data_IF_293107112694
#
_entry.id   IF_293107112694
#
_cell.length_a   1.000
_cell.length_b   1.000
_cell.length_c   1.000
_cell.angle_alpha   90.00
_cell.angle_beta   90.00
_cell.angle_gamma   90.00
#
_symmetry.space_group_name_H-M   'P 1'
#
loop_
_entity.id
_entity.type
_entity.pdbx_description
1 polymer ?
#
# COMPACT_ATOMS: atom_id res chain seq x y z
N UNK A 1 -10.77 3.22 10.72
CA UNK A 1 -12.32 3.86 10.59
C UNK A 1 -12.22 4.08 8.66
N UNK A 2 -13.20 2.99 7.78
CA UNK A 2 -13.31 3.89 6.52
C UNK A 2 -14.04 4.65 6.40
N UNK A 3 -13.82 5.04 4.82
CA UNK A 3 -14.46 6.42 4.20
C UNK A 3 -16.02 5.90 4.19
N UNK A 4 -16.58 4.90 3.84
CA UNK A 4 -17.78 3.81 3.57
C UNK A 4 -18.27 3.68 4.84
N UNK A 5 -17.37 3.67 6.12
CA UNK A 5 -18.34 3.93 7.15
C UNK A 5 -18.50 5.07 7.91
N UNK A 6 -17.27 6.11 7.41
CA UNK A 6 -17.41 7.20 8.03
C UNK A 6 -18.86 7.67 7.68
N UNK A 7 -18.94 7.64 6.02
CA UNK A 7 -20.07 8.44 5.31
C UNK A 7 -21.48 7.44 5.33
N UNK A 8 -21.60 6.15 6.15
CA UNK A 8 -22.94 5.93 6.34
C UNK A 8 -23.47 4.77 5.18
N UNK A 9 -22.17 3.92 4.42
CA UNK A 9 -23.10 3.89 3.45
C UNK A 9 -24.13 2.35 3.87
N UNK A 10 -25.19 2.72 2.76
CA UNK A 10 -26.29 1.71 2.73
C UNK A 10 -26.36 0.49 1.85
N UNK A 11 -26.62 -0.60 2.62
CA UNK A 11 -26.54 -1.90 2.00
C UNK A 11 -27.80 -1.89 1.09
N UNK A 12 -27.20 -2.25 -0.31
CA UNK A 12 -28.43 -2.27 -1.56
C UNK A 12 -27.83 -0.72 -2.26
N UNK A 13 -26.85 -0.03 -2.17
CA UNK A 13 -26.56 0.92 -3.21
C UNK A 13 -25.28 1.28 -3.20
N UNK A 14 -24.58 1.48 -4.35
CA UNK A 14 -23.48 2.29 -4.57
C UNK A 14 -23.23 3.84 -4.09
N UNK A 15 -23.73 4.28 -4.20
CA UNK A 15 -23.71 5.62 -3.99
C UNK A 15 -24.59 6.82 -2.85
N UNK A 16 -25.43 6.18 -2.53
CA UNK A 16 -26.41 6.72 -0.97
C UNK A 16 -25.60 6.27 0.18
N UNK A 17 -25.06 7.74 0.70
CA UNK A 17 -24.59 7.70 1.81
C UNK A 17 -25.00 8.37 3.14
N UNK A 18 -25.26 8.18 4.03
CA UNK A 18 -26.24 8.74 5.17
C UNK A 18 -25.96 10.35 5.27
N UNK A 19 -24.64 10.17 4.88
CA UNK A 19 -23.93 12.06 5.07
C UNK A 19 -23.78 12.29 3.70
N UNK A 20 -24.35 13.37 3.62
CA UNK A 20 -24.03 13.99 2.08
C UNK A 20 -24.55 15.41 2.09
N UNK A 21 -24.89 16.18 1.17
CA UNK A 21 -25.78 17.68 0.94
C UNK A 21 -26.74 18.14 1.68
N UNK A 22 -27.15 17.25 2.20
CA UNK A 22 -28.73 17.52 3.27
C UNK A 22 -28.44 17.32 4.99
N UNK A 23 -27.48 16.10 4.96
CA UNK A 23 -27.08 15.58 6.21
C UNK A 23 -25.87 15.57 6.23
N UNK A 24 -25.16 16.37 6.84
CA UNK A 24 -22.97 16.64 6.98
C UNK A 24 -23.02 15.59 8.41
N UNK A 25 -21.72 15.86 7.87
CA UNK A 25 -20.96 15.19 9.06
C UNK A 25 -20.72 16.14 10.37
N UNK A 26 -21.22 14.89 11.43
CA UNK A 26 -20.97 15.64 13.09
C UNK A 26 -19.86 15.94 13.64
N UNK A 27 -18.66 16.40 12.58
CA UNK A 27 -17.20 16.30 12.44
C UNK A 27 -17.06 18.02 12.14
N UNK A 28 -15.67 18.52 13.26
CA UNK A 28 -15.40 20.06 12.76
C UNK A 28 -13.66 19.88 12.39
N UNK A 29 -13.14 18.29 12.32
CA UNK A 29 -11.72 18.02 11.94
C UNK A 29 -12.22 16.69 10.77
N UNK A 30 -11.91 16.47 9.84
CA UNK A 30 -12.11 15.11 9.09
C UNK A 30 -10.67 15.07 8.29
N UNK A 31 -9.73 14.08 8.86
CA UNK A 31 -8.64 13.32 8.56
C UNK A 31 -8.97 12.14 8.03
N UNK A 32 -8.30 12.34 6.38
CA UNK A 32 -8.28 10.97 5.47
C UNK A 32 -6.86 10.58 5.13
N UNK A 33 -6.35 9.46 6.23
CA UNK A 33 -5.06 9.10 5.68
C UNK A 33 -4.99 7.70 4.02
N UNK A 34 -4.44 7.93 3.41
CA UNK A 34 -4.25 7.00 2.63
C UNK A 34 -5.27 7.47 1.26
N UNK A 35 -4.79 9.29 0.78
CA UNK A 35 -6.02 9.82 0.13
C UNK A 35 -5.28 9.36 -1.79
N UNK A 36 -4.16 8.40 -1.94
CA UNK A 36 -3.80 8.31 -2.68
C UNK A 36 -4.74 7.03 -3.40
N UNK A 37 -5.32 6.51 -2.50
CA UNK A 37 -6.65 4.93 -2.58
C UNK A 37 -7.92 5.65 -2.87
N UNK A 38 -7.99 6.60 -2.58
CA UNK A 38 -9.19 7.27 -2.69
C UNK A 38 -9.92 7.72 -4.24
N UNK A 39 -11.42 7.47 -4.84
CA UNK A 39 -11.58 7.49 -6.42
C UNK A 39 -11.59 8.95 -6.42
N UNK A 40 -12.53 9.44 -7.51
CA UNK A 40 -12.88 10.84 -7.73
C UNK A 40 -14.19 10.28 -6.87
N UNK A 41 -14.82 9.97 -7.65
CA UNK A 41 -16.52 9.43 -6.69
C UNK A 41 -16.48 9.68 -5.61
N UNK A 42 -15.62 9.04 -4.55
CA UNK A 42 -15.84 9.04 -3.15
C UNK A 42 -15.43 10.17 -3.14
N UNK A 43 -14.11 10.94 -3.43
CA UNK A 43 -14.03 12.60 -2.80
C UNK A 43 -15.04 13.19 -3.13
N UNK A 44 -15.42 13.29 -4.14
CA UNK A 44 -16.97 13.93 -4.11
C UNK A 44 -17.97 14.05 -3.51
N UNK A 45 -18.27 12.36 -2.79
CA UNK A 45 -18.96 12.05 -1.87
C UNK A 45 -19.06 12.80 -0.40
N UNK A 46 -17.26 12.78 -0.49
CA UNK A 46 -16.70 13.20 1.18
C UNK A 46 -17.07 14.78 1.04
N UNK A 47 -16.70 14.93 -0.23
CA UNK A 47 -16.96 16.80 0.02
C UNK A 47 -18.02 17.05 0.16
N UNK A 48 -18.90 16.65 -0.47
CA UNK A 48 -20.85 17.37 -0.39
C UNK A 48 -21.13 16.84 1.05
N UNK A 49 -20.46 15.77 2.03
CA UNK A 49 -20.90 15.35 3.16
C UNK A 49 -19.91 16.66 4.21
N UNK A 50 -19.08 17.13 4.02
CA UNK A 50 -17.96 18.08 4.94
C UNK A 50 -18.63 19.30 5.30
N UNK A 51 -19.37 20.32 6.48
CA UNK A 51 -19.41 20.82 6.77
C UNK A 51 -18.58 21.83 5.81
N UNK A 52 -19.52 23.11 5.80
CA UNK A 52 -18.55 24.35 5.23
C UNK A 52 -17.70 24.94 6.19
N UNK A 53 -17.92 24.78 7.20
CA UNK A 53 -16.90 25.81 8.52
C UNK A 53 -16.22 24.36 8.96
N UNK A 54 -16.00 23.07 8.62
CA UNK A 54 -15.23 22.05 8.79
C UNK A 54 -13.86 22.17 8.29
N UNK A 55 -12.84 21.88 8.81
CA UNK A 55 -11.58 21.64 8.14
C UNK A 55 -11.48 20.22 7.39
N UNK A 56 -10.88 19.92 6.20
CA UNK A 56 -10.63 18.80 5.42
C UNK A 56 -9.30 18.28 5.58
N UNK A 57 -8.28 17.44 6.09
CA UNK A 57 -6.77 17.08 5.92
C UNK A 57 -6.55 15.79 5.35
N UNK A 58 -6.17 16.30 3.73
CA UNK A 58 -5.73 14.89 3.10
C UNK A 58 -4.63 14.40 3.13
N UNK A 59 -4.30 13.10 3.68
CA UNK A 59 -2.80 12.87 4.05
C UNK A 59 -2.54 11.33 3.07
N UNK A 60 -1.47 11.43 1.90
CA UNK A 60 -1.29 10.38 1.30
C UNK A 60 0.18 10.76 0.55
N UNK A 61 0.59 9.69 -0.19
CA UNK A 61 1.65 9.90 -1.44
C UNK A 61 1.00 9.91 -3.11
N UNK A 62 1.08 10.91 -3.11
CA UNK A 62 0.77 11.10 -4.82
C UNK A 62 1.37 10.32 -6.01
N UNK A 63 2.66 9.72 -5.23
CA UNK A 63 3.26 8.87 -6.56
C UNK A 63 3.04 7.36 -6.22
N UNK A 64 2.15 6.81 -5.21
CA UNK A 64 1.91 5.51 -4.97
C UNK A 64 0.42 5.26 -6.15
N UNK A 65 0.59 3.95 -5.99
CA UNK A 65 -0.75 3.16 -6.93
C UNK A 65 -1.99 4.08 -6.63
N UNK A 66 -2.86 5.04 -7.09
CA UNK A 66 -3.85 5.53 -7.26
C UNK A 66 -5.10 4.12 -7.11
N UNK A 67 -6.25 4.93 -6.85
CA UNK A 67 -7.52 3.88 -6.25
C UNK A 67 -7.42 3.14 -7.94
N UNK A 68 -8.44 1.53 -7.55
CA UNK A 68 -8.96 0.83 -8.87
C UNK A 68 -9.74 1.68 -9.75
N UNK A 69 -10.63 2.66 -9.06
CA UNK A 69 -11.68 3.52 -9.49
C UNK A 69 -11.27 4.41 -10.17
N UNK A 70 -11.83 4.67 -11.11
CA UNK A 70 -11.97 6.13 -11.97
C UNK A 70 -10.93 7.41 -10.62
N UNK A 71 -10.14 8.29 -11.61
CA UNK A 71 -9.21 9.39 -11.26
C UNK A 71 -7.99 8.83 -10.43
N UNK A 72 -7.70 9.87 -10.18
CA UNK A 72 -6.25 10.31 -9.44
C UNK A 72 -5.99 11.36 -8.79
N UNK A 73 -7.51 11.38 -8.03
CA UNK A 73 -7.52 12.59 -6.94
C UNK A 73 -5.89 13.51 -6.17
N UNK A 74 -5.50 13.11 -5.59
CA UNK A 74 -4.32 13.12 -4.50
C UNK A 74 -3.73 13.88 -5.48
N UNK A 75 -3.01 12.75 -6.70
CA UNK A 75 -1.68 13.38 -7.49
C UNK A 75 -2.55 14.57 -8.44
N UNK A 76 -3.68 14.90 -8.80
CA UNK A 76 -4.05 15.38 -9.41
C UNK A 76 -4.34 16.83 -8.74
N UNK A 77 -4.75 17.05 -7.49
CA UNK A 77 -4.40 18.21 -6.30
C UNK A 77 -3.59 18.71 -6.29
N UNK A 78 -2.22 17.50 -5.94
CA UNK A 78 -0.82 18.70 -5.35
C UNK A 78 -0.31 18.51 -6.90
N UNK A 79 -0.39 18.24 -7.97
CA UNK A 79 -0.21 18.61 -9.73
C UNK A 79 -0.40 20.11 -9.88
N UNK A 80 -1.94 20.47 -9.63
CA UNK A 80 -2.39 21.80 -10.03
C UNK A 80 -1.96 22.73 -9.33
N UNK A 81 -1.66 24.08 -10.47
CA UNK A 81 -1.12 25.51 -9.94
C UNK A 81 -1.81 25.64 -8.28
N UNK A 82 -0.90 26.72 -7.69
CA UNK A 82 -1.68 27.16 -6.55
C UNK A 82 -2.11 29.13 -6.78
N UNK A 83 -3.60 28.42 -7.04
CA UNK A 83 -4.12 29.66 -7.57
C UNK A 83 -4.68 30.56 -6.51
N UNK A 84 -4.10 31.36 -5.53
CA UNK A 84 -3.98 32.46 -5.08
C UNK A 84 -4.84 32.68 -3.94
N UNK A 85 -5.65 32.09 -3.22
CA UNK A 85 -5.94 31.66 -2.34
C UNK A 85 -5.19 31.23 -0.76
N UNK A 86 -4.31 32.21 -0.33
CA UNK A 86 -3.13 32.08 0.96
C UNK A 86 -4.43 31.55 1.98
N UNK A 87 -3.84 30.35 2.40
CA UNK A 87 -4.57 30.57 4.06
C UNK A 87 -4.03 31.07 4.92
N UNK A 88 -4.77 32.36 5.65
CA UNK A 88 -4.62 32.86 6.39
C UNK A 88 -3.92 32.48 7.98
N UNK A 89 -4.52 31.21 8.30
CA UNK A 89 -4.17 30.03 9.39
C UNK A 89 -2.51 29.42 9.06
N UNK A 90 -2.36 29.17 8.11
CA UNK A 90 -0.86 28.82 7.44
C UNK A 90 0.28 29.62 7.47
N UNK A 91 -0.37 30.47 6.91
CA UNK A 91 1.03 31.87 6.98
C UNK A 91 1.13 31.81 8.74
N UNK A 92 -0.13 32.07 9.57
CA UNK A 92 0.74 32.59 10.91
C UNK A 92 1.01 31.21 11.58
N UNK A 93 0.88 29.91 10.99
CA UNK A 93 1.09 28.19 11.73
C UNK A 93 2.62 28.63 10.87
N UNK A 94 3.07 28.73 9.61
CA UNK A 94 4.43 28.49 9.10
C UNK A 94 4.71 29.71 8.83
N UNK A 95 4.85 30.76 9.05
CA UNK A 95 5.53 31.87 8.37
C UNK A 95 6.68 32.18 9.42
N UNK A 96 6.91 32.25 10.54
CA UNK A 96 8.16 32.29 11.35
C UNK A 96 9.67 31.06 11.04
N UNK A 97 8.55 29.85 10.75
CA UNK A 97 9.31 28.31 10.13
C UNK A 97 9.94 28.83 9.25
N UNK A 98 8.90 29.74 7.74
CA UNK A 98 9.59 29.43 6.46
C UNK A 98 10.54 30.73 6.61
N UNK A 99 11.05 31.35 7.35
CA UNK A 99 12.35 32.15 7.23
C UNK A 99 13.49 31.81 8.33
N UNK A 100 13.18 30.73 8.88
CA UNK A 100 14.05 30.01 9.99
C UNK A 100 15.60 29.82 8.88
N UNK A 101 16.71 30.53 9.35
CA UNK A 101 17.77 30.23 8.32
C UNK A 101 18.72 29.39 10.04
N UNK A 102 18.10 28.20 9.82
CA UNK A 102 19.16 27.70 10.38
C UNK A 102 19.31 25.97 9.93
N UNK A 103 20.75 25.29 9.37
CA UNK A 103 21.34 23.85 9.30
C UNK A 103 20.65 23.06 8.71
N UNK A 104 19.26 23.11 7.61
CA UNK A 104 18.57 21.87 7.37
C UNK A 104 18.20 22.99 5.96
N UNK A 105 18.29 22.24 4.98
CA UNK A 105 17.72 22.79 3.29
C UNK A 105 16.83 23.90 3.32
N UNK A 106 16.49 25.08 3.24
CA UNK A 106 15.83 26.19 3.10
C UNK A 106 14.46 25.55 2.30
N UNK A 107 13.34 25.35 2.51
CA UNK A 107 12.09 25.61 1.51
C UNK A 107 12.42 26.37 0.23
N UNK A 108 12.13 25.88 -1.13
CA UNK A 108 12.30 26.49 -2.26
C UNK A 108 11.18 27.48 -2.55
N UNK A 109 10.91 28.56 -3.26
CA UNK A 109 10.08 29.69 -3.17
C UNK A 109 9.02 28.53 -3.50
N UNK A 110 8.76 27.75 -4.21
CA UNK A 110 7.85 26.52 -5.00
C UNK A 110 7.20 26.36 -4.02
N UNK A 111 8.10 25.40 -2.82
CA UNK A 111 7.40 25.00 -1.90
C UNK A 111 6.72 25.78 -0.86
N UNK A 112 7.24 27.14 -0.65
CA UNK A 112 6.83 28.27 -0.02
C UNK A 112 5.22 28.02 -0.41
N UNK A 113 5.36 28.26 -1.81
CA UNK A 113 4.09 28.99 -2.21
C UNK A 113 2.87 27.80 -2.56
N UNK A 114 3.23 26.52 -2.33
CA UNK A 114 2.42 25.29 -2.23
C UNK A 114 2.23 25.35 -0.37
N UNK A 115 2.64 25.54 0.20
CA UNK A 115 2.37 25.35 1.61
C UNK A 115 1.44 26.03 1.62
N UNK A 116 1.49 27.51 1.34
CA UNK A 116 0.63 28.82 1.50
C UNK A 116 -0.72 28.48 1.02
N UNK A 117 -0.91 27.93 -0.20
CA UNK A 117 -2.06 27.58 -0.60
C UNK A 117 -2.51 25.78 -0.25
N UNK A 118 -1.98 24.82 0.84
CA UNK A 118 -2.36 24.09 1.88
C UNK A 118 -1.98 22.77 1.33
N UNK A 119 -0.91 22.86 0.75
CA UNK A 119 -0.87 21.11 -0.46
C UNK A 119 0.89 21.66 0.75
N UNK A 120 1.13 20.80 1.78
CA UNK A 120 2.04 20.38 2.12
C UNK A 120 3.29 19.13 1.78
N UNK A 121 4.30 19.21 1.21
CA UNK A 121 5.13 18.13 0.75
C UNK A 121 6.23 17.83 1.86
N UNK A 122 6.06 16.98 2.30
CA UNK A 122 7.36 16.19 3.03
C UNK A 122 8.54 15.68 2.69
N UNK A 123 9.59 16.41 2.08
CA UNK A 123 10.27 15.89 1.61
C UNK A 123 11.46 14.68 2.17
N UNK A 124 11.53 15.04 3.40
CA UNK A 124 12.50 14.34 3.88
C UNK A 124 11.90 12.71 4.79
N UNK A 125 12.63 11.67 4.33
CA UNK A 125 12.26 10.13 4.72
C UNK A 125 12.82 9.82 6.08
N UNK A 126 12.33 10.02 7.86
CA UNK A 126 12.84 9.63 8.59
C UNK A 126 13.33 8.44 9.06
N UNK A 127 12.61 7.34 7.92
CA UNK A 127 12.16 6.21 8.15
C UNK A 127 12.41 5.10 6.71
N UNK A 128 12.66 5.79 6.00
CA UNK A 128 13.87 5.48 4.76
C UNK A 128 14.91 6.03 4.23
N UNK A 129 16.01 5.42 4.75
CA UNK A 129 17.14 5.89 4.38
C UNK A 129 17.55 5.17 3.83
N UNK A 130 19.22 5.22 2.59
CA UNK A 130 20.01 5.06 2.60
C UNK A 130 19.87 4.29 0.97
N UNK A 131 19.67 2.60 0.68
CA UNK A 131 19.36 2.94 -0.73
C UNK A 131 18.36 1.87 -1.57
N UNK A 132 17.62 1.97 -0.42
CA UNK A 132 16.24 1.83 -1.35
C UNK A 132 15.41 3.22 -1.23
N UNK A 133 16.14 4.31 -0.38
CA UNK A 133 15.33 5.54 -0.56
C UNK A 133 15.50 6.23 -1.60
N UNK A 134 16.71 5.63 -2.13
CA UNK A 134 17.51 6.52 -3.53
C UNK A 134 16.89 5.48 -4.71
N UNK A 135 16.76 4.03 -4.56
CA UNK A 135 16.22 3.66 -5.59
C UNK A 135 14.69 3.56 -5.60
N UNK A 136 14.16 4.37 -4.81
CA UNK A 136 12.21 5.09 -4.82
C UNK A 136 12.63 6.14 -5.31
N UNK A 137 13.49 6.84 -5.17
CA UNK A 137 13.80 8.23 -5.91
C UNK A 137 14.13 8.40 -7.18
N UNK A 138 14.71 7.69 -7.93
CA UNK A 138 15.14 7.23 -9.00
C UNK A 138 13.83 6.67 -10.04
N UNK A 139 13.01 5.69 -9.17
CA UNK A 139 11.96 5.28 -10.13
C UNK A 139 11.00 6.15 -9.96
N UNK A 140 10.93 7.34 -8.68
CA UNK A 140 10.10 8.37 -9.20
C UNK A 140 10.43 9.39 -10.37
N UNK A 141 11.84 9.44 -10.73
CA UNK A 141 12.63 10.52 -11.12
C UNK A 141 12.13 9.97 -12.45
N UNK A 142 11.89 8.78 -13.03
CA UNK A 142 11.60 8.14 -14.34
C UNK A 142 13.12 7.95 -14.61
N UNK A 143 14.01 7.75 -14.21
CA UNK A 143 15.65 7.80 -14.47
C UNK A 143 16.22 6.17 -13.88
N UNK A 144 15.71 5.73 -15.80
CA UNK A 144 15.52 4.12 -15.26
C UNK A 144 17.11 3.58 -15.96
N UNK A 145 17.94 4.95 -15.87
CA UNK A 145 19.63 4.97 -16.10
C UNK A 145 20.48 4.41 -14.36
N UNK A 146 19.51 5.43 -13.40
CA UNK A 146 20.11 5.30 -12.47
C UNK A 146 19.29 4.04 -11.27
N UNK A 147 18.30 3.73 -11.75
CA UNK A 147 16.95 2.72 -11.39
C UNK A 147 18.53 1.36 -11.55
N UNK A 148 18.66 0.89 -12.87
CA UNK A 148 19.47 -0.20 -12.90
C UNK A 148 21.00 0.02 -12.58
N UNK A 149 21.39 1.00 -12.35
CA UNK A 149 23.30 0.91 -11.93
C UNK A 149 22.62 0.88 -9.96
N UNK A 150 21.52 1.35 -9.76
CA UNK A 150 20.96 0.98 -8.24
C UNK A 150 21.03 -0.84 -8.13
N UNK A 151 19.91 -1.15 -8.91
CA UNK A 151 19.82 -2.40 -8.87
C UNK A 151 21.23 -3.04 -9.21
N UNK A 152 22.33 -2.98 -9.83
CA UNK A 152 23.36 -3.71 -9.98
C UNK A 152 24.24 -3.12 -9.39
N UNK A 153 24.35 -2.40 -8.43
CA UNK A 153 25.28 -1.72 -6.99
C UNK A 153 26.05 -2.67 -6.13
N UNK A 154 25.66 -4.29 -5.82
CA UNK A 154 25.96 -5.31 -4.98
C UNK A 154 25.55 -4.28 -3.86
N UNK A 155 24.84 -3.58 -3.44
CA UNK A 155 24.54 -3.09 -1.99
C UNK A 155 23.45 -4.01 -1.16
N UNK A 156 23.75 -4.50 -0.29
CA UNK A 156 22.63 -5.76 0.51
C UNK A 156 21.55 -5.28 0.73
N UNK A 157 20.98 -4.09 0.72
CA UNK A 157 19.83 -3.79 0.70
C UNK A 157 18.99 -3.57 -0.89
N UNK A 158 19.41 -4.25 -1.48
CA UNK A 158 18.66 -4.39 -3.23
C UNK A 158 19.72 -5.50 -3.94
N UNK A 159 18.65 -6.63 -4.12
CA UNK A 159 19.13 -7.70 -5.03
C UNK A 159 18.06 -7.25 -6.72
N UNK A 160 18.92 -7.98 -7.74
CA UNK A 160 18.54 -7.77 -9.23
C UNK A 160 18.38 -8.97 -9.83
N UNK A 161 17.69 -9.83 -10.14
CA UNK A 161 17.60 -11.48 -10.14
C UNK A 161 16.73 -11.41 -11.78
N UNK A 162 17.32 -12.25 -12.56
CA UNK A 162 16.04 -12.98 -13.79
C UNK A 162 15.27 -13.78 -13.83
N UNK A 163 14.30 -13.64 -14.07
CA UNK A 163 12.87 -14.01 -14.23
C UNK A 163 13.53 -15.92 -13.74
N UNK A 164 13.86 -16.45 -14.08
CA UNK A 164 14.59 -18.01 -14.05
C UNK A 164 15.30 -18.12 -12.67
N UNK A 165 16.37 -17.00 -12.08
CA UNK A 165 17.34 -17.12 -11.23
C UNK A 165 16.14 -16.71 -9.86
N UNK A 166 15.40 -17.62 -9.52
CA UNK A 166 14.29 -17.80 -8.02
C UNK A 166 14.80 -18.52 -6.73
N UNK A 167 16.35 -18.94 -6.92
CA UNK A 167 16.83 -19.36 -5.61
C UNK A 167 16.56 -18.36 -4.49
N UNK A 168 17.09 -17.24 -4.25
CA UNK A 168 16.84 -16.30 -3.15
C UNK A 168 15.65 -16.14 -2.60
N UNK A 169 14.50 -16.19 -3.93
CA UNK A 169 13.25 -15.98 -3.94
C UNK A 169 12.91 -17.36 -2.73
N UNK A 170 13.27 -18.23 -3.28
CA UNK A 170 12.60 -19.79 -2.58
C UNK A 170 13.07 -19.78 -1.01
N UNK A 171 14.59 -19.29 -0.80
CA UNK A 171 15.13 -19.69 0.30
C UNK A 171 14.07 -18.69 1.38
N UNK A 172 13.95 -17.03 1.00
CA UNK A 172 13.22 -16.27 1.92
C UNK A 172 11.95 -16.26 2.17
N UNK A 173 11.51 -17.10 1.00
CA UNK A 173 9.90 -17.94 1.65
C UNK A 173 9.70 -19.17 2.63
N UNK A 174 11.27 -19.95 2.20
CA UNK A 174 10.71 -21.09 3.42
C UNK A 174 11.58 -20.48 4.34
N UNK A 175 12.34 -19.83 4.89
CA UNK A 175 12.84 -19.43 6.04
C UNK A 175 12.09 -18.69 6.27
N UNK A 176 10.99 -17.22 6.17
CA UNK A 176 10.01 -16.80 7.05
C UNK A 176 9.13 -18.20 7.07
N UNK A 177 8.86 -19.13 6.24
CA UNK A 177 7.55 -19.72 6.58
C UNK A 177 7.56 -21.11 7.69
N UNK A 178 9.01 -21.32 7.82
CA UNK A 178 9.53 -22.10 8.50
C UNK A 178 9.46 -21.13 10.09
N UNK A 179 9.88 -19.81 10.29
CA UNK A 179 9.60 -18.97 11.85
C UNK A 179 7.69 -19.20 11.79
N UNK A 180 7.37 -18.58 11.14
CA UNK A 180 5.74 -18.54 11.03
C UNK A 180 5.03 -20.29 11.30
N UNK A 181 5.58 -21.34 10.72
CA UNK A 181 5.21 -22.66 11.35
C UNK A 181 5.50 -23.00 12.64
N UNK A 182 6.75 -22.83 13.07
CA UNK A 182 7.42 -22.96 14.45
C UNK A 182 6.54 -22.51 15.72
N UNK A 183 6.32 -20.79 15.01
CA UNK A 183 5.69 -20.19 16.08
C UNK A 183 4.23 -20.41 16.45
N UNK A 184 3.26 -20.93 15.33
CA UNK A 184 2.11 -20.76 15.27
C UNK A 184 1.97 -22.53 15.61
N UNK A 185 2.93 -23.62 15.69
CA UNK A 185 3.13 -24.87 16.42
C UNK A 185 3.08 -24.64 17.78
N UNK A 186 4.02 -23.71 18.38
CA UNK A 186 4.28 -23.53 19.54
C UNK A 186 3.00 -22.85 20.22
N UNK A 187 1.86 -22.28 19.45
CA UNK A 187 0.70 -21.20 19.77
C UNK A 187 1.05 -19.92 20.28
N UNK A 188 2.68 -19.56 19.76
CA UNK A 188 2.84 -18.38 19.65
C UNK A 188 2.42 -17.37 18.31
N UNK A 189 0.81 -16.75 19.20
CA UNK A 189 0.37 -16.21 17.51
C UNK A 189 0.91 -14.57 17.48
N UNK A 190 1.90 -14.28 18.02
CA UNK A 190 2.38 -13.09 18.10
C UNK A 190 3.73 -13.16 17.34
N UNK A 191 4.61 -13.47 17.96
CA UNK A 191 6.05 -14.01 16.71
C UNK A 191 4.95 -14.94 15.45
N UNK A 192 4.48 -15.77 15.31
CA UNK A 192 3.50 -16.03 14.12
C UNK A 192 3.32 -14.83 12.98
N UNK A 193 2.77 -13.52 13.52
CA UNK A 193 2.18 -12.99 12.88
C UNK A 193 3.70 -11.84 12.84
N UNK A 194 4.24 -11.73 13.41
CA UNK A 194 5.07 -11.04 13.11
C UNK A 194 6.37 -11.87 11.71
N UNK A 195 6.39 -13.38 11.99
CA UNK A 195 7.08 -14.00 10.90
C UNK A 195 6.40 -13.55 9.45
N UNK A 196 5.35 -13.48 9.31
CA UNK A 196 4.59 -12.63 8.05
C UNK A 196 5.19 -11.62 7.64
N UNK A 197 5.44 -10.23 8.38
CA UNK A 197 6.22 -9.86 8.30
C UNK A 197 7.53 -9.57 7.60
N UNK A 198 8.70 -10.64 7.93
CA UNK A 198 9.72 -10.43 7.85
C UNK A 198 9.40 -10.77 5.67
N UNK A 199 8.62 -11.60 5.17
CA UNK A 199 8.89 -11.56 3.69
C UNK A 199 7.88 -11.20 3.08
N UNK A 200 7.49 -10.75 1.84
CA UNK A 200 6.62 -11.06 0.94
C UNK A 200 7.10 -10.76 -0.52
N UNK A 201 6.51 -11.48 -1.39
CA UNK A 201 6.00 -11.66 -2.71
C UNK A 201 5.35 -10.75 -3.22
N UNK A 202 5.41 -10.26 -4.10
CA UNK A 202 4.41 -8.63 -4.51
C UNK A 202 4.47 -9.38 -6.34
N UNK A 203 3.55 -9.19 -6.89
CA UNK A 203 3.11 -9.59 -8.09
C UNK A 203 2.57 -8.22 -8.53
N UNK A 204 2.40 -8.03 -9.59
CA UNK A 204 1.41 -6.83 -10.47
C UNK A 204 0.79 -7.77 -10.68
N UNK A 205 0.01 -8.91 -11.33
CA UNK A 205 -1.02 -9.86 -12.19
C UNK A 205 -1.87 -10.33 -10.95
N UNK A 206 -2.82 -10.46 -11.17
CA UNK A 206 -3.84 -11.86 -10.40
C UNK A 206 -3.38 -13.24 -10.86
N UNK A 207 -3.06 -12.89 -12.28
CA UNK A 207 -3.61 -14.42 -13.38
C UNK A 207 -2.57 -14.75 -14.29
N UNK A 208 -1.96 -15.54 -14.72
CA UNK A 208 -1.02 -15.72 -15.51
C UNK A 208 0.72 -16.05 -14.83
N UNK A 209 1.35 -16.40 -16.14
CA UNK A 209 3.00 -17.02 -15.80
C UNK A 209 3.75 -15.71 -14.48
N UNK A 210 3.38 -14.71 -14.43
CA UNK A 210 3.83 -13.50 -13.33
C UNK A 210 2.67 -12.97 -12.28
N UNK A 211 1.30 -14.56 -12.17
CA UNK A 211 0.33 -13.80 -11.28
C UNK A 211 0.64 -14.25 -9.71
N UNK A 212 0.09 -13.62 -9.14
CA UNK A 212 -0.15 -14.08 -7.79
C UNK A 212 -0.95 -15.92 -7.58
N UNK A 213 -1.59 -15.82 -8.34
CA UNK A 213 -2.12 -17.75 -8.06
C UNK A 213 -1.19 -18.56 -8.60
N UNK A 214 -0.43 -18.25 -9.91
CA UNK A 214 1.45 -19.63 -9.94
C UNK A 214 2.12 -18.74 -9.09
N UNK A 215 2.04 -18.39 -8.75
CA UNK A 215 3.53 -18.00 -7.33
C UNK A 215 2.93 -18.42 -6.09
N UNK A 216 1.51 -18.22 -5.87
CA UNK A 216 1.46 -18.21 -4.42
C UNK A 216 1.29 -20.11 -4.22
N UNK A 217 1.02 -20.98 -5.17
CA UNK A 217 1.25 -22.36 -5.70
C UNK A 217 2.56 -22.39 -5.29
N UNK A 218 3.59 -21.77 -6.14
CA UNK A 218 4.83 -22.38 -6.18
C UNK A 218 5.73 -22.15 -4.58
N UNK A 219 5.10 -21.26 -4.15
CA UNK A 219 5.58 -20.93 -2.69
C UNK A 219 4.90 -22.26 -1.76
N UNK A 220 3.83 -22.21 -2.19
CA UNK A 220 3.21 -23.57 -1.03
C UNK A 220 4.13 -24.98 -1.28
N UNK A 221 4.24 -25.06 -2.42
CA UNK A 221 5.13 -26.37 -3.11
C UNK A 221 6.59 -26.48 -2.28
N UNK A 222 7.06 -25.13 -2.19
CA UNK A 222 8.55 -24.91 -1.46
C UNK A 222 8.73 -25.33 -0.38
N UNK A 223 7.46 -24.50 0.48
CA UNK A 223 7.27 -24.63 1.42
C UNK A 223 6.65 -26.15 2.37
N UNK A 224 5.90 -26.79 1.49
CA UNK A 224 5.59 -27.80 1.70
C UNK A 224 6.66 -28.94 1.64
N UNK A 225 7.96 -28.66 0.47
CA UNK A 225 8.80 -29.48 0.21
C UNK A 225 9.92 -29.30 1.24
N UNK A 226 10.43 -28.32 1.37
CA UNK A 226 10.89 -27.91 2.82
C UNK A 226 10.53 -28.68 4.36
N UNK A 227 9.34 -28.81 4.22
CA UNK A 227 8.91 -28.87 5.62
C UNK A 227 8.52 -30.41 5.65
N UNK A 228 8.46 -31.51 4.89
CA UNK A 228 8.25 -32.47 4.13
C UNK A 228 6.68 -32.85 4.21
N UNK A 229 6.04 -31.61 4.22
CA UNK A 229 4.18 -32.02 4.27
C UNK A 229 3.64 -31.55 2.89
N UNK A 230 2.73 -31.98 2.54
CA UNK A 230 2.01 -31.69 1.71
C UNK A 230 0.84 -30.85 2.06
N UNK A 231 1.13 -29.08 1.49
CA UNK A 231 0.15 -28.15 2.25
C UNK A 231 -0.77 -28.18 1.05
N UNK A 232 -2.33 -28.21 1.80
CA UNK A 232 -3.98 -27.94 1.26
C UNK A 232 -4.22 -26.50 2.03
N UNK A 233 -4.36 -26.00 0.84
CA UNK A 233 -4.90 -24.44 0.79
C UNK A 233 -6.37 -24.80 1.10
N UNK A 234 -6.74 -25.97 1.05
CA UNK A 234 -8.37 -26.25 1.68
C UNK A 234 -8.70 -26.75 3.05
N UNK A 235 -7.59 -26.66 3.76
CA UNK A 235 -7.35 -27.31 5.39
C UNK A 235 -6.61 -25.81 5.49
N UNK A 236 -7.15 -25.92 7.16
CA UNK A 236 -6.63 -25.31 8.11
C UNK A 236 -5.25 -26.06 8.89
N UNK A 237 -3.52 -25.61 8.83
CA UNK A 237 -2.49 -25.65 9.18
C UNK A 237 -1.79 -24.87 9.69
N UNK A 238 -1.11 -25.64 11.05
CA UNK A 238 -0.30 -24.28 12.11
C UNK A 238 0.73 -23.38 10.82
N UNK A 239 0.91 -21.79 10.94
CA UNK A 239 1.34 -21.29 9.78
C UNK A 239 1.04 -20.66 8.62
N UNK A 240 0.00 -21.39 8.40
CA UNK A 240 -1.19 -21.09 6.71
C UNK A 240 -1.24 -18.89 6.80
N UNK A 241 -0.50 -18.56 6.33
CA UNK A 241 -0.73 -17.12 6.10
C UNK A 241 -2.28 -17.00 5.61
N UNK A 242 -2.88 -16.02 6.03
CA UNK A 242 -4.66 -15.79 5.72
C UNK A 242 -4.24 -14.39 5.00
N UNK A 243 -5.12 -13.52 4.90
CA UNK A 243 -5.37 -12.56 4.02
C UNK A 243 -7.14 -12.39 4.14
N UNK A 244 -7.77 -11.51 5.00
CA UNK A 244 -9.09 -11.32 4.73
C UNK A 244 -9.51 -10.70 3.69
N UNK A 245 -9.96 -11.00 2.58
CA UNK A 245 -10.66 -10.36 1.27
C UNK A 245 -11.82 -9.77 1.35
N UNK A 246 -12.65 -9.76 2.61
CA UNK A 246 -13.85 -8.61 2.47
C UNK A 246 -13.97 -8.16 4.07
N UNK A 247 -14.77 -7.02 3.99
CA UNK A 247 -14.88 -6.99 5.33
C UNK A 247 -16.23 -7.67 6.69
N UNK A 248 -15.65 -8.13 7.40
CA UNK A 248 -17.04 -8.68 8.18
C UNK A 248 -16.84 -7.72 9.43
N UNK A 249 -18.10 -7.09 9.84
CA UNK A 249 -18.59 -6.27 10.94
C UNK A 249 -18.40 -7.01 11.95
N UNK A 250 -19.14 -7.93 12.21
CA UNK A 250 -19.55 -9.26 13.38
C UNK A 250 -18.53 -9.46 14.05
N UNK A 251 -17.15 -10.56 13.47
CA UNK A 251 -16.23 -11.13 13.22
C UNK A 251 -15.25 -10.15 13.33
N UNK A 252 -15.29 -8.39 13.59
CA UNK A 252 -14.72 -7.38 13.67
C UNK A 252 -13.06 -7.94 12.85
N UNK A 253 -13.21 -7.91 11.56
CA UNK A 253 -12.16 -8.31 10.49
C UNK A 253 -12.21 -7.55 9.46
N UNK A 254 -11.56 -7.18 8.77
CA UNK A 254 -11.11 -6.19 7.52
C UNK A 254 -10.56 -6.89 6.65
N UNK A 255 -10.98 -6.31 5.07
CA UNK A 255 -10.30 -6.30 3.81
C UNK A 255 -8.84 -5.72 3.83
N UNK A 256 -7.44 -6.64 3.66
CA UNK A 256 -6.45 -6.40 3.67
C UNK A 256 -5.67 -6.93 5.12
N UNK A 257 -6.72 -7.59 5.79
CA UNK A 257 -6.06 -7.64 7.76
C UNK A 257 -5.28 -9.38 7.27
N UNK A 258 -3.85 -9.30 7.14
CA UNK A 258 -3.06 -10.32 7.69
C UNK A 258 -3.37 -11.16 8.40
N UNK A 259 -3.33 -12.43 9.11
CA UNK A 259 -3.14 -13.47 9.82
C UNK A 259 -2.37 -14.40 9.76
N UNK A 260 -2.70 -15.43 10.46
CA UNK A 260 -1.82 -16.80 10.32
C UNK A 260 -2.56 -18.03 11.19
N UNK A 261 -2.82 -19.07 10.57
CA UNK A 261 -3.21 -19.83 11.47
C UNK A 261 -2.65 -20.13 12.77
N UNK A 262 -2.90 -20.84 14.02
CA UNK A 262 -1.97 -20.87 14.92
C UNK A 262 -2.49 -22.15 15.85
N UNK A 263 -2.04 -23.20 16.25
CA UNK A 263 -2.61 -24.15 16.52
C UNK A 263 -2.59 -23.49 18.78
N UNK A 264 -3.53 -24.29 19.34
CA UNK A 264 -4.08 -23.85 20.65
C UNK A 264 -3.42 -25.01 21.20
N UNK A 265 -2.99 -24.74 22.61
CA UNK A 265 -2.62 -25.99 23.63
C UNK A 265 -3.83 -26.81 23.43
N UNK A 266 -4.81 -26.77 22.94
CA UNK A 266 -6.28 -28.39 22.94
C UNK A 266 -5.74 -28.66 21.85
N UNK A 267 -4.62 -28.47 20.60
CA UNK A 267 -4.70 -28.61 19.57
C UNK A 267 -5.61 -28.13 18.42
N UNK A 268 -7.01 -27.66 18.77
CA UNK A 268 -7.43 -26.83 17.46
C UNK A 268 -7.00 -25.12 17.03
N UNK A 269 -7.01 -25.82 15.73
CA UNK A 269 -6.44 -24.72 15.06
C UNK A 269 -7.69 -23.48 15.41
N UNK A 270 -6.66 -22.09 15.78
CA UNK A 270 -7.54 -20.66 15.38
C UNK A 270 -6.40 -19.65 15.03
N UNK A 271 -7.30 -18.74 14.36
CA UNK A 271 -6.95 -17.64 13.33
C UNK A 271 -6.80 -16.58 13.87
N UNK A 272 -5.23 -16.51 14.33
CA UNK A 272 -4.49 -15.02 14.85
C UNK A 272 -4.84 -14.13 13.21
N UNK A 273 -5.17 -13.05 13.88
CA UNK A 273 -4.76 -11.35 13.11
C UNK A 273 -4.40 -10.15 14.02
N UNK A 274 -3.49 -9.09 13.14
CA UNK A 274 -2.94 -8.04 14.42
C UNK A 274 -4.01 -7.24 14.57
N UNK A 275 -3.83 -6.93 16.09
CA UNK A 275 -4.90 -5.63 16.46
C UNK A 275 -4.07 -4.90 17.27
N UNK A 276 -3.31 -3.51 16.56
CA UNK A 276 -2.52 -2.95 17.86
C UNK A 276 -1.37 -3.43 18.06
N UNK A 277 -0.50 -4.04 19.38
CA UNK A 277 0.03 -5.01 19.79
C UNK A 277 0.05 -6.37 20.21
N UNK A 278 -1.40 -6.51 19.97
CA UNK A 278 -2.21 -7.82 20.48
C UNK A 278 -2.65 -8.68 19.11
N UNK A 279 -2.55 -9.78 19.35
CA UNK A 279 -3.33 -10.55 18.89
C UNK A 279 -4.70 -11.38 18.86
N UNK A 280 -5.81 -10.67 18.34
CA UNK A 280 -7.45 -10.81 17.89
C UNK A 280 -7.53 -12.55 17.36
N UNK A 281 -7.70 -13.33 18.28
CA UNK A 281 -8.04 -14.56 18.03
C UNK A 281 -9.53 -14.79 17.61
N UNK A 282 -9.75 -15.55 16.31
CA UNK A 282 -11.13 -16.30 15.81
C UNK A 282 -10.97 -17.36 15.64
N UNK A 283 -12.16 -18.02 15.51
CA UNK A 283 -12.38 -19.57 15.22
C UNK A 283 -12.33 -19.77 13.93
N UNK A 284 -11.87 -20.63 12.85
CA UNK A 284 -11.66 -20.32 11.73
C UNK A 284 -13.21 -20.59 11.22
N UNK A 285 -14.14 -21.50 11.49
CA UNK A 285 -15.70 -21.18 10.92
C UNK A 285 -16.31 -19.89 10.92
N UNK A 286 -15.66 -19.16 11.51
CA UNK A 286 -16.10 -17.95 11.52
C UNK A 286 -15.61 -17.03 10.48
N UNK A 287 -14.53 -17.64 9.83
CA UNK A 287 -14.05 -16.66 8.71
C UNK A 287 -14.72 -17.24 7.40
N UNK A 288 -15.66 -15.83 6.73
CA UNK A 288 -16.27 -16.72 5.52
C UNK A 288 -15.86 -15.56 4.22
N UNK A 289 -14.53 -14.76 4.41
CA UNK A 289 -13.68 -13.86 3.10
C UNK A 289 -12.10 -14.12 3.49
N UNK A 290 -11.58 -15.55 3.34
CA UNK A 290 -10.07 -15.61 3.78
C UNK A 290 -9.21 -16.33 2.69
N UNK A 291 -8.41 -16.05 2.53
CA UNK A 291 -7.49 -16.89 1.13
C UNK A 291 -6.32 -17.09 1.96
N UNK A 292 -5.94 -17.78 1.33
CA UNK A 292 -4.12 -18.31 1.52
C UNK A 292 -3.27 -17.22 0.84
N UNK A 293 -2.26 -16.60 1.68
CA UNK A 293 -1.08 -15.08 1.00
C UNK A 293 0.44 -15.79 0.99
N UNK A 294 0.62 -16.87 -0.54
CA UNK A 294 2.12 -16.26 -0.23
C UNK A 294 2.47 -15.65 -1.16
N UNK A 295 2.01 -15.18 -1.83
CA UNK A 295 2.12 -14.24 -2.89
C UNK A 295 1.08 -13.09 -2.45
N UNK A 296 0.86 -11.86 -2.96
CA UNK A 296 0.14 -10.76 -3.39
C UNK A 296 0.14 -9.88 -4.36
N UNK A 297 -1.16 -9.18 -4.58
CA UNK A 297 -0.48 -7.86 -5.55
C UNK A 297 -0.14 -6.64 -4.50
N UNK A 298 0.28 -6.60 -5.45
CA UNK A 298 0.91 -4.46 -5.34
C UNK A 298 -0.46 -3.84 -4.48
N UNK A 299 -1.03 -4.07 -5.24
CA UNK A 299 -2.12 -3.00 -4.65
C UNK A 299 -2.72 -3.37 -3.34
N UNK A 300 -2.81 -4.70 -3.31
CA UNK A 300 -3.43 -5.33 -1.69
C UNK A 300 -2.60 -5.04 -0.87
N UNK A 301 -1.17 -4.69 -0.87
CA UNK A 301 -0.49 -4.72 -0.17
C UNK A 301 -0.16 -3.16 0.34
N UNK A 302 -0.93 -2.17 -0.19
CA UNK A 302 -0.87 -0.57 -0.09
C UNK A 302 -1.50 -0.45 1.46
N UNK A 303 -0.90 0.17 1.99
CA UNK A 303 -0.32 0.65 3.74
C UNK A 303 0.14 -0.64 4.50
N UNK A 304 0.70 -1.35 3.67
CA UNK A 304 1.35 -2.36 4.75
C UNK A 304 3.18 -2.27 4.54
N UNK A 305 3.93 -3.24 5.15
CA UNK A 305 5.19 -3.36 5.34
C UNK A 305 6.00 -4.23 5.55
N UNK A 306 7.13 -5.07 4.88
CA UNK A 306 7.73 -5.81 5.10
C UNK A 306 9.65 -5.50 5.56
N UNK A 307 10.10 -6.43 6.26
CA UNK A 307 11.47 -6.59 6.28
C UNK A 307 12.10 -6.92 5.08
N UNK A 308 11.54 -7.85 4.50
CA UNK A 308 12.03 -8.11 2.83
C UNK A 308 10.92 -7.92 1.84
N UNK A 309 10.97 -7.27 0.90
CA UNK A 309 10.19 -7.37 -0.24
C UNK A 309 10.66 -8.18 -1.65
N UNK A 310 10.31 -8.66 -1.94
CA UNK A 310 10.72 -9.52 -3.58
C UNK A 310 9.46 -9.09 -4.77
N UNK A 311 10.15 -8.70 -5.57
CA UNK A 311 9.13 -8.12 -6.11
C UNK A 311 8.99 -8.51 -7.71
N UNK A 312 7.59 -9.66 -8.59
CA UNK A 312 8.24 -10.84 -9.55
C UNK A 312 7.51 -9.49 -10.71
N UNK A 313 8.66 -9.00 -12.14
CA UNK A 313 8.31 -7.92 -12.73
C UNK A 313 7.36 -8.92 -13.87
N UNK A 314 6.18 -8.53 -13.99
CA UNK A 314 5.91 -9.36 -15.72
C UNK A 314 6.67 -8.35 -16.54
N UNK A 315 6.07 -9.11 -17.53
CA UNK A 315 7.06 -8.51 -19.00
C UNK A 315 6.73 -6.98 -19.20
N UNK A 316 7.50 -6.70 -19.65
CA UNK A 316 7.91 -5.08 -20.48
C UNK A 316 6.47 -4.46 -21.06
N UNK A 317 5.95 -5.43 -22.00
CA UNK A 317 4.55 -5.14 -22.67
C UNK A 317 3.15 -5.18 -21.77
N UNK A 318 3.34 -5.46 -20.75
CA UNK A 318 1.90 -5.11 -19.37
C UNK A 318 2.02 -4.09 -19.14
N UNK A 319 0.51 -3.77 -19.84
CA UNK A 319 0.02 -2.22 -19.09
C UNK A 319 0.14 -2.31 -17.85
N UNK A 320 0.07 -2.93 -16.73
CA UNK A 320 0.07 -2.62 -15.85
C UNK A 320 1.68 -2.66 -14.91
N UNK A 321 2.53 -2.84 -15.61
CA UNK A 321 3.78 -2.03 -15.07
C UNK A 321 3.91 -0.72 -15.79
N UNK A 322 3.71 -0.20 -14.28
CA UNK A 322 4.22 1.26 -14.18
C UNK A 322 4.89 1.78 -12.96
N UNK A 323 5.53 2.84 -13.32
CA UNK A 323 6.03 3.58 -12.39
C UNK A 323 5.61 3.65 -10.89
N UNK A 324 4.51 4.07 -10.73
CA UNK A 324 3.62 4.36 -9.10
C UNK A 324 3.54 2.86 -8.93
N UNK A 325 3.36 1.52 -9.71
CA UNK A 325 3.52 0.41 -9.37
C UNK A 325 4.91 -0.33 -9.10
N UNK A 326 5.76 0.09 -9.38
CA UNK A 326 7.30 -0.17 -8.99
C UNK A 326 7.34 0.45 -7.69
N UNK A 327 7.24 1.84 -7.99
CA UNK A 327 7.48 2.64 -6.63
C UNK A 327 6.68 2.33 -5.46
N UNK A 328 5.19 1.89 -5.40
CA UNK A 328 4.90 1.46 -4.16
C UNK A 328 5.24 0.09 -4.07
N UNK A 329 5.65 -0.72 -4.84
CA UNK A 329 6.03 -1.94 -3.94
C UNK A 329 8.05 -1.86 -3.36
N UNK A 330 8.62 -1.07 -3.94
CA UNK A 330 9.74 -0.83 -3.40
C UNK A 330 9.68 -0.19 -2.02
N UNK A 331 8.56 0.92 -1.93
CA UNK A 331 8.47 1.29 -0.93
C UNK A 331 7.54 0.48 0.50
N UNK A 332 7.57 -0.93 0.47
CA UNK A 332 7.09 -1.28 1.02
C UNK A 332 8.35 -2.48 1.49
N UNK A 333 9.05 -2.60 1.10
CA UNK A 333 10.77 -2.89 2.02
C UNK A 333 10.76 -2.28 3.17
N UNK A 334 11.52 -2.65 4.28
CA UNK A 334 12.10 -2.02 5.63
C UNK A 334 13.57 -1.89 5.19
N UNK A 335 13.92 -3.58 4.67
CA UNK A 335 15.43 -3.35 5.02
C UNK A 335 16.01 -3.95 3.53
N UNK A 336 15.49 -4.90 2.70
CA UNK A 336 15.67 -5.61 1.53
C UNK A 336 14.56 -5.61 0.58
N UNK A 337 14.97 -4.82 -0.76
CA UNK A 337 13.99 -5.20 -2.10
C UNK A 337 14.48 -6.06 -2.97
N UNK A 338 14.11 -7.41 -3.43
CA UNK A 338 14.45 -8.20 -4.60
C UNK A 338 14.12 -8.07 -5.57
N UNK A 339 13.83 -7.88 -7.10
CA UNK A 339 13.54 -6.85 -8.24
C UNK A 339 13.99 -8.32 -8.86
N UNK A 340 12.61 -8.88 -9.15
CA UNK A 340 12.64 -10.48 -10.46
C UNK A 340 12.10 -9.91 -11.74
N UNK A 341 13.25 -9.65 -12.52
CA UNK A 341 12.69 -9.48 -14.15
C UNK A 341 13.49 -8.96 -15.05
N UNK A 342 13.54 -8.74 -16.13
CA UNK A 342 14.64 -8.47 -17.19
C UNK A 342 14.84 -7.00 -17.35
N UNK A 343 15.78 -6.26 -17.40
CA UNK A 343 16.26 -4.83 -17.65
C UNK A 343 15.28 -4.04 -18.24
N UNK A 344 14.71 -4.40 -19.62
CA UNK A 344 13.79 -4.04 -20.40
C UNK A 344 12.54 -3.97 -19.46
N UNK A 345 12.03 -4.93 -18.45
CA UNK A 345 10.92 -4.76 -17.77
C UNK A 345 11.13 -3.91 -16.89
N UNK A 346 12.19 -3.31 -16.01
CA UNK A 346 12.83 -2.63 -15.60
C UNK A 346 12.09 -1.20 -16.02
N UNK A 347 12.79 -1.16 -17.45
CA UNK A 347 13.23 0.36 -17.68
C UNK A 347 11.40 0.66 -18.86
N UNK A 348 10.82 -0.30 -19.24
CA UNK A 348 9.22 0.31 -19.47
C UNK A 348 8.30 0.12 -18.24
N UNK A 349 8.89 -0.47 -17.10
CA UNK A 349 8.20 0.15 -15.76
C UNK A 349 8.34 1.75 -15.29
N UNK A 350 9.66 1.60 -15.36
CA UNK A 350 10.05 3.66 -14.52
C UNK A 350 9.48 4.40 -15.52
N UNK A 351 9.49 4.07 -17.30
CA UNK A 351 9.43 5.29 -17.69
C UNK A 351 7.59 5.27 -18.14
N UNK A 352 7.04 3.91 -17.98
CA UNK A 352 5.50 4.50 -17.89
C UNK A 352 4.71 5.06 -16.72
N UNK A 353 4.08 6.08 -16.76
CA UNK A 353 3.21 6.35 -15.97
C UNK A 353 1.95 6.19 -16.21
N UNK A 354 1.10 6.37 -15.23
CA UNK A 354 -0.15 6.21 -15.30
C UNK A 354 -0.89 7.41 -15.52
N UNK A 355 -1.19 7.56 -16.92
CA UNK A 355 -2.09 8.69 -17.46
C UNK A 355 -4.00 8.34 -17.30
N UNK A 356 -4.07 8.73 -16.59
CA UNK A 356 -5.46 8.66 -16.08
C UNK A 356 -6.07 10.27 -16.48
N UNK A 357 -6.73 9.96 -17.84
CA UNK A 357 -7.94 11.82 -17.75
C UNK A 357 -8.83 11.99 -16.56
N UNK A 358 -8.26 13.04 -16.16
CA UNK A 358 -9.23 13.62 -14.68
C UNK A 358 -9.51 15.07 -15.44
N UNK A 359 -10.87 16.03 -15.41
CA UNK A 359 -10.60 17.24 -15.56
C UNK A 359 -9.90 18.51 -14.35
N UNK A 360 -9.81 17.13 -13.25
CA UNK A 360 -8.84 18.25 -11.71
C UNK A 360 -7.72 18.92 -11.98
N UNK A 361 -6.72 18.85 -12.85
CA UNK A 361 -5.86 19.44 -13.31
C UNK A 361 -6.09 21.04 -14.02
N UNK A 362 -7.32 21.12 -14.38
CA UNK A 362 -7.75 22.31 -14.72
C UNK A 362 -7.61 23.58 -13.96
N UNK A 363 -7.57 24.75 -14.43
CA UNK A 363 -8.58 25.39 -13.54
C UNK A 363 -9.72 25.53 -13.25
N UNK A 364 -10.57 25.59 -12.25
CA UNK A 364 -11.90 25.02 -11.80
C UNK A 364 -12.52 26.43 -11.94
N UNK A 365 -13.57 26.60 -12.94
CA UNK A 365 -14.24 27.81 -13.45
C UNK A 365 -15.40 27.49 -12.47
N UNK A 366 -16.04 28.42 -12.00
CA UNK A 366 -17.40 27.93 -11.23
C UNK A 366 -18.52 27.40 -12.30
N UNK A 367 -19.24 26.54 -11.79
CA UNK A 367 -19.94 25.34 -12.61
C UNK A 367 -21.04 26.79 -12.42
N UNK A 368 -21.38 27.54 -13.78
CA UNK A 368 -22.49 28.19 -13.87
C UNK A 368 -23.41 26.87 -14.83
N UNK A 369 -24.44 26.66 -13.99
CA UNK A 369 -25.02 25.59 -13.94
C UNK A 369 -26.09 26.18 -15.50
N UNK A 370 -26.91 25.33 -15.82
CA UNK A 370 -27.74 25.68 -17.08
C UNK A 370 -29.21 26.79 -16.65
#
# INVERSE_FOLDING_TARGET
>A
MTLHRLLGWQRGSSSRFKYNATNRLPYDVVVVDETSMVSLTLMARLLEAVRPDARLLLVGDPDQLTSVDAGAVLADLVARPVEVSRNPALTQLVGDDLTATGSEEALSADEQDRLRGGIIQLSRGRRFDGTIASLARAVRAGDSAEVLRILRSGDPAVSFHSPEDVDALRADIVASSEVVTRSAEEGDAIGALKGLESHRLLCAHRDGPYGVGRWAQQAMEWVGTASGQFLDPTRWYPGQPLLVTANDYEAKIYNGDAGVIVQREDGVPIAAFQRGSDAFLIHPSQLSSVQTVYAMTIHRSQGSQYDTVSVMLPAEASSLLTRELLYTAITRARNHVRVIGTEDSVRAGVQRQVLRASGLRREIRPYDGP
#
